data_IF_270402852464
#
_entry.id   IF_270402852464
#
_cell.length_a   1.000
_cell.length_b   1.000
_cell.length_c   1.000
_cell.angle_alpha   90.00
_cell.angle_beta   90.00
_cell.angle_gamma   90.00
#
_symmetry.space_group_name_H-M   'P 1'
#
loop_
_entity.id
_entity.type
_entity.pdbx_description
1 polymer ?
#
# COMPACT_ATOMS: atom_id res chain seq x y z
N UNK A 1 1.13 4.95 8.60
CA UNK A 1 1.51 3.95 8.42
C UNK A 1 0.73 3.94 6.92
N UNK A 2 1.08 3.24 6.11
CA UNK A 2 0.89 3.41 4.39
C UNK A 2 1.15 2.41 3.33
N UNK A 3 1.47 1.09 4.22
CA UNK A 3 1.43 -0.01 3.26
C UNK A 3 1.19 -0.32 1.66
N UNK A 4 -0.07 0.02 1.37
CA UNK A 4 -0.32 -0.22 0.26
C UNK A 4 -0.02 1.01 -0.74
N UNK A 5 0.29 2.41 -0.40
CA UNK A 5 1.06 3.25 -1.11
C UNK A 5 2.62 2.41 -1.14
N UNK A 6 3.06 1.93 -0.51
CA UNK A 6 4.67 1.75 -0.41
C UNK A 6 4.71 0.52 -1.42
N UNK A 7 3.64 -0.36 -1.46
CA UNK A 7 3.53 -1.33 -2.43
C UNK A 7 3.55 -0.92 -4.02
N UNK A 8 2.80 -0.09 -4.07
CA UNK A 8 2.58 0.70 -5.36
C UNK A 8 3.82 1.44 -6.04
N UNK A 9 4.23 2.05 -5.19
CA UNK A 9 5.39 2.85 -4.92
C UNK A 9 6.88 2.33 -5.73
N UNK A 10 6.86 0.51 -4.66
CA UNK A 10 8.00 -0.20 -4.84
C UNK A 10 7.86 -0.93 -5.96
N UNK A 11 6.60 -0.68 -7.14
CA UNK A 11 6.42 -1.38 -8.27
C UNK A 11 5.98 -2.79 -8.07
N UNK A 12 5.42 -3.28 -6.70
CA UNK A 12 5.39 -4.67 -6.47
C UNK A 12 3.61 -4.71 -7.84
N UNK A 13 3.34 -5.77 -7.64
CA UNK A 13 1.98 -6.16 -8.45
C UNK A 13 0.63 -6.53 -7.13
N UNK A 14 1.11 -6.79 -6.70
CA UNK A 14 0.53 -6.90 -5.35
C UNK A 14 0.40 -6.66 -3.97
N UNK A 15 -0.84 -6.06 -2.84
CA UNK A 15 -0.73 -6.18 -1.71
C UNK A 15 -1.33 -7.29 -0.88
N UNK A 16 -1.51 -6.99 0.30
CA UNK A 16 -2.76 -7.53 0.79
C UNK A 16 -3.27 -7.22 2.44
N UNK A 17 -4.23 -7.74 2.79
CA UNK A 17 -4.74 -7.37 4.18
C UNK A 17 -4.61 -9.25 5.13
N UNK A 18 -4.56 -8.43 6.42
CA UNK A 18 -4.30 -9.93 7.27
C UNK A 18 -4.80 -9.13 8.61
N UNK A 19 -5.65 -10.40 9.46
CA UNK A 19 -6.24 -9.87 10.47
C UNK A 19 -5.13 -10.69 11.56
N UNK A 20 -4.36 -9.81 12.29
CA UNK A 20 -3.40 -10.27 13.16
C UNK A 20 -4.31 -9.70 14.97
N UNK A 21 -3.09 -10.64 15.68
CA UNK A 21 -3.32 -10.38 17.55
C UNK A 21 -2.75 -9.05 17.09
N UNK A 22 -2.94 -8.31 18.56
CA UNK A 22 -2.59 -7.16 18.88
C UNK A 22 -1.58 -7.77 19.72
N UNK A 23 -0.01 -7.25 19.77
CA UNK A 23 1.02 -7.23 20.50
C UNK A 23 1.56 -6.22 20.88
N UNK A 24 2.81 -6.01 22.24
CA UNK A 24 3.51 -5.47 22.01
C UNK A 24 4.07 -4.74 21.14
N UNK A 25 5.24 -5.50 20.48
CA UNK A 25 5.40 -4.84 18.94
C UNK A 25 4.53 -4.60 17.53
N UNK A 26 4.63 -3.74 17.18
CA UNK A 26 3.57 -3.08 16.09
C UNK A 26 3.48 -4.35 14.53
N UNK A 27 2.53 -4.34 14.60
CA UNK A 27 2.08 -5.35 13.78
C UNK A 27 2.80 -7.20 13.37
N UNK A 28 3.48 -7.48 15.13
CA UNK A 28 4.34 -8.79 15.10
C UNK A 28 3.22 -9.85 15.54
N UNK A 29 1.75 -9.83 16.06
CA UNK A 29 1.36 -10.95 16.39
C UNK A 29 0.79 -11.84 15.53
N UNK A 30 0.40 -12.97 16.00
CA UNK A 30 -0.09 -14.17 15.27
C UNK A 30 -0.74 -13.81 14.08
N UNK A 31 -0.78 -14.21 13.12
CA UNK A 31 -1.99 -14.31 12.01
C UNK A 31 -2.96 -15.16 12.13
N UNK A 32 -4.60 -14.47 12.21
CA UNK A 32 -5.65 -15.00 12.26
C UNK A 32 -5.94 -15.95 10.38
N UNK A 33 -6.21 -14.33 9.56
CA UNK A 33 -6.38 -14.90 8.37
C UNK A 33 -5.59 -13.83 7.59
N UNK A 34 -5.33 -14.11 6.04
CA UNK A 34 -4.44 -12.68 5.35
C UNK A 34 -5.47 -13.31 3.79
N UNK A 35 -5.51 -11.98 3.10
CA UNK A 35 -5.54 -11.98 1.93
C UNK A 35 -4.91 -11.60 0.87
N UNK A 36 -4.30 -12.03 -0.14
CA UNK A 36 -3.42 -11.58 -0.91
C UNK A 36 -3.68 -10.90 -2.13
N UNK A 37 -4.13 -9.71 -2.34
CA UNK A 37 -4.37 -9.05 -3.68
C UNK A 37 -3.94 -8.78 -4.63
N UNK A 38 -3.71 -9.12 -5.47
CA UNK A 38 -3.44 -8.26 -6.82
C UNK A 38 -4.09 -7.39 -7.73
N UNK A 39 -3.16 -6.46 -8.03
CA UNK A 39 -3.04 -5.57 -8.90
C UNK A 39 -2.33 -4.84 -10.23
N UNK A 40 -2.86 -3.88 -10.97
CA UNK A 40 -2.11 -4.02 -12.11
C UNK A 40 -1.44 -3.50 -12.27
N UNK A 41 -0.37 -2.54 -13.70
CA UNK A 41 0.61 -2.16 -13.46
C UNK A 41 -0.24 -0.68 -14.02
N UNK A 42 -1.26 -0.56 -14.07
CA UNK A 42 -1.94 0.99 -14.44
C UNK A 42 -2.90 1.49 -13.36
N UNK A 43 -3.11 0.33 -12.56
CA UNK A 43 -4.09 0.34 -11.21
C UNK A 43 -3.47 1.93 -10.70
N UNK A 44 -4.14 2.47 -9.86
CA UNK A 44 -4.18 3.61 -9.00
C UNK A 44 -4.32 3.08 -7.33
N UNK A 45 -3.89 4.24 -6.73
CA UNK A 45 -4.03 3.86 -5.01
C UNK A 45 -5.43 3.32 -4.97
N UNK A 46 -6.32 4.64 -5.74
CA UNK A 46 -7.88 4.24 -5.47
C UNK A 46 -8.61 2.95 -5.56
N UNK A 47 -7.96 2.29 -7.22
CA UNK A 47 -8.64 1.01 -7.20
C UNK A 47 -7.95 0.50 -6.45
N UNK A 48 -6.87 0.22 -6.01
CA UNK A 48 -6.42 -1.07 -4.56
C UNK A 48 -6.71 -0.90 -3.56
N UNK A 49 -6.83 0.90 -2.88
CA UNK A 49 -7.99 0.87 -1.78
C UNK A 49 -9.54 0.28 -1.82
N UNK A 50 -9.96 0.15 -2.83
CA UNK A 50 -11.30 -0.52 -2.86
C UNK A 50 -10.90 -2.12 -2.62
N UNK A 51 -10.33 -2.60 -3.67
CA UNK A 51 -9.91 -3.51 -3.32
C UNK A 51 -9.52 -4.43 -1.79
N UNK A 52 -8.69 -3.72 -1.57
CA UNK A 52 -8.02 -3.79 -0.10
C UNK A 52 -9.35 -3.07 1.37
N UNK A 53 -10.43 -3.06 0.61
CA UNK A 53 -11.45 -2.58 1.56
C UNK A 53 -12.46 -3.67 1.76
N UNK A 54 -12.65 -4.39 0.58
CA UNK A 54 -13.63 -5.25 0.07
C UNK A 54 -12.63 -6.84 1.14
N UNK A 55 -11.38 -6.55 0.87
CA UNK A 55 -10.65 -7.90 1.80
C UNK A 55 -10.70 -7.81 3.30
N UNK A 56 -10.78 -6.67 3.71
CA UNK A 56 -11.20 -6.55 5.23
C UNK A 56 -12.51 -6.73 5.24
N UNK A 57 -13.34 -6.36 4.76
CA UNK A 57 -14.74 -6.96 5.15
C UNK A 57 -14.80 -8.31 5.02
N UNK A 58 -14.03 -9.14 3.93
CA UNK A 58 -14.15 -10.44 3.73
C UNK A 58 -13.37 -11.36 4.91
N UNK A 59 -12.66 -10.53 5.51
CA UNK A 59 -11.66 -11.28 6.53
C UNK A 59 -13.02 -11.42 7.58
N UNK A 60 -13.17 -10.12 7.88
CA UNK A 60 -13.84 -9.95 9.19
C UNK A 60 -15.11 -10.84 9.08
N UNK A 61 -15.85 -11.37 7.77
CA UNK A 61 -16.91 -12.59 7.49
C UNK A 61 -16.42 -13.60 7.50
N UNK A 62 -15.41 -13.77 7.41
CA UNK A 62 -14.81 -15.41 7.53
C UNK A 62 -14.86 -15.58 8.89
N UNK A 63 -14.13 -14.64 9.59
CA UNK A 63 -13.68 -14.91 11.25
C UNK A 63 -14.31 -14.59 12.33
N UNK A 64 -15.83 -13.89 11.97
CA UNK A 64 -16.56 -13.57 12.51
C UNK A 64 -16.93 -13.78 13.88
N UNK A 65 -17.57 -14.92 13.85
CA UNK A 65 -17.92 -16.25 14.82
C UNK A 65 -16.85 -16.50 15.47
N UNK A 66 -15.65 -17.11 14.92
CA UNK A 66 -14.54 -17.64 15.48
C UNK A 66 -13.88 -16.61 17.03
N UNK A 67 -14.35 -15.11 16.32
CA UNK A 67 -13.63 -13.93 16.45
C UNK A 67 -14.56 -14.28 18.16
N UNK A 68 -16.35 -13.87 17.78
CA UNK A 68 -16.88 -13.53 19.35
C UNK A 68 -17.09 -14.96 19.89
N UNK A 69 -16.36 -16.18 19.71
CA UNK A 69 -16.73 -17.18 20.55
C UNK A 69 -15.11 -17.47 20.97
N UNK A 70 -14.04 -16.72 20.67
CA UNK A 70 -12.93 -16.83 21.07
C UNK A 70 -11.81 -18.15 20.76
N UNK A 71 -12.39 -18.76 19.96
CA UNK A 71 -12.17 -20.35 18.98
C UNK A 71 -11.47 -20.26 17.55
N UNK A 72 -10.98 -18.94 17.17
CA UNK A 72 -10.21 -18.81 16.09
C UNK A 72 -8.56 -19.62 16.20
N UNK A 73 -8.07 -19.93 15.32
CA UNK A 73 -6.69 -20.35 15.23
C UNK A 73 -6.15 -19.38 14.67
N UNK A 74 -4.40 -18.80 15.07
CA UNK A 74 -3.57 -17.92 14.80
C UNK A 74 -2.44 -18.55 14.41
N UNK A 75 -1.67 -18.43 13.56
CA UNK A 75 -0.14 -18.76 13.59
C UNK A 75 0.83 -17.74 13.77
N UNK A 76 1.89 -18.14 14.66
CA UNK A 76 3.01 -16.81 14.29
C UNK A 76 3.67 -16.65 13.19
N UNK A 77 3.55 -15.31 13.23
CA UNK A 77 4.30 -14.79 12.23
C UNK A 77 6.19 -15.24 12.18
N UNK A 78 7.03 -15.79 10.92
CA UNK A 78 8.11 -15.41 10.76
C UNK A 78 8.77 -13.90 10.45
N UNK A 79 9.24 -13.39 12.07
CA UNK A 79 10.00 -12.59 12.05
C UNK A 79 11.45 -12.43 11.44
N UNK A 80 11.73 -13.11 10.71
CA UNK A 80 12.63 -13.25 10.20
C UNK A 80 12.76 -12.93 8.02
N UNK A 81 11.57 -13.24 7.93
CA UNK A 81 11.08 -12.68 6.33
C UNK A 81 10.35 -11.11 7.04
N UNK A 82 10.09 -10.23 7.90
CA UNK A 82 9.37 -9.27 8.28
C UNK A 82 10.04 -8.19 7.24
N UNK A 83 8.92 -7.21 6.93
CA UNK A 83 9.90 -6.19 5.89
C UNK A 83 9.01 -4.68 6.96
N UNK A 84 9.51 -3.34 6.67
CA UNK A 84 9.29 -2.27 7.57
C UNK A 84 9.40 -1.17 6.52
N UNK A 85 8.36 -0.25 6.60
CA UNK A 85 8.03 0.84 5.65
C UNK A 85 7.96 1.71 6.39
N UNK A 86 8.62 2.97 6.10
CA UNK A 86 8.63 4.19 7.38
C UNK A 86 7.43 4.68 6.87
N UNK A 87 7.06 5.42 7.85
CA UNK A 87 6.26 6.84 7.84
C UNK A 87 6.70 7.61 6.62
N UNK A 88 5.56 7.66 5.84
CA UNK A 88 5.47 9.22 4.85
C UNK A 88 4.90 10.40 5.14
N UNK A 89 6.30 11.30 4.53
CA UNK A 89 5.86 12.74 5.01
C UNK A 89 5.74 13.64 3.66
N UNK A 90 5.30 14.86 3.40
CA UNK A 90 5.12 15.61 2.42
C UNK A 90 6.25 15.48 1.42
N UNK A 91 7.61 15.83 1.94
CA UNK A 91 8.63 15.70 1.18
C UNK A 91 8.54 14.55 0.55
N UNK A 92 8.21 13.46 0.92
CA UNK A 92 8.62 12.04 0.27
C UNK A 92 7.11 12.31 -1.26
N UNK A 93 6.66 13.26 -0.93
CA UNK A 93 5.64 13.24 -2.43
C UNK A 93 6.39 14.12 -3.09
N UNK A 94 7.39 14.64 -3.47
CA UNK A 94 8.19 15.09 -4.47
C UNK A 94 8.47 14.58 -5.34
N UNK A 95 8.40 14.41 -6.58
CA UNK A 95 9.04 13.37 -7.71
C UNK A 95 10.62 14.06 -7.50
N UNK A 96 11.31 12.89 -7.77
CA UNK A 96 12.74 13.04 -7.98
C UNK A 96 12.76 12.14 -9.06
N UNK A 97 13.29 13.37 -10.45
CA UNK A 97 13.36 13.48 -11.95
C UNK A 97 14.78 12.59 -12.43
N UNK A 98 15.23 12.43 -10.86
CA UNK A 98 16.46 11.34 -11.42
C UNK A 98 16.32 10.17 -11.37
N UNK A 99 15.07 9.45 -10.60
CA UNK A 99 15.13 8.26 -10.82
C UNK A 99 14.19 7.77 -12.16
N UNK A 100 14.07 6.56 -12.64
CA UNK A 100 13.02 5.97 -13.63
C UNK A 100 11.84 6.10 -14.09
N UNK A 101 11.75 6.52 -15.11
CA UNK A 101 10.58 7.01 -15.49
C UNK A 101 9.49 5.93 -14.57
N UNK A 102 9.75 4.31 -14.71
CA UNK A 102 8.74 3.69 -14.04
C UNK A 102 8.47 3.95 -12.69
N UNK A 103 9.67 4.88 -11.64
CA UNK A 103 9.56 4.66 -10.68
C UNK A 103 8.95 5.86 -10.38
N UNK A 104 9.21 7.08 -10.84
CA UNK A 104 8.30 8.42 -10.92
C UNK A 104 6.74 8.23 -11.77
N UNK A 105 6.41 7.34 -12.44
CA UNK A 105 4.91 7.03 -12.57
C UNK A 105 4.33 6.29 -11.51
N UNK A 106 5.23 5.29 -10.74
CA UNK A 106 4.80 4.34 -9.89
C UNK A 106 4.48 5.49 -8.39
N UNK A 107 5.08 6.56 -8.23
CA UNK A 107 4.86 7.74 -7.26
C UNK A 107 3.55 8.62 -7.65
N UNK A 108 3.47 8.58 -8.68
CA UNK A 108 2.27 9.18 -9.10
C UNK A 108 1.39 8.68 -8.55
N UNK A 109 0.75 7.31 -9.50
CA UNK A 109 -0.51 6.49 -9.24
C UNK A 109 -0.74 6.25 -8.01
N UNK A 110 0.80 5.86 -6.83
CA UNK A 110 0.21 5.66 -5.67
C UNK A 110 -0.05 6.88 -4.93
N UNK A 111 0.10 8.07 -5.40
CA UNK A 111 -0.10 9.12 -4.51
C UNK A 111 -1.24 10.10 -5.10
N UNK A 112 -2.06 9.96 -6.36
CA UNK A 112 -2.92 10.10 -6.84
C UNK A 112 -4.38 10.29 -5.87
N UNK A 113 -5.34 10.98 -6.26
CA UNK A 113 -6.86 10.89 -4.78
C UNK A 113 -7.09 9.71 -4.96
N UNK A 114 -7.56 9.32 -3.48
CA UNK A 114 -7.86 10.20 -2.37
C UNK A 114 -6.38 10.51 -1.42
N UNK A 115 -5.34 10.65 -2.04
CA UNK A 115 -4.39 11.19 -1.52
C UNK A 115 -3.82 12.61 -1.99
N UNK A 116 -2.61 13.27 -1.47
CA UNK A 116 -2.47 14.89 -1.87
C UNK A 116 -1.53 15.25 -2.93
N UNK A 117 -2.16 13.79 -3.81
CA UNK A 117 -0.72 14.20 -5.17
C UNK A 117 0.19 13.87 -4.96
N UNK A 118 1.52 13.22 -5.82
CA UNK A 118 2.93 13.47 -6.26
C UNK A 118 3.07 14.94 -6.72
N UNK A 119 3.77 15.58 -6.40
CA UNK A 119 4.75 17.19 -7.38
C UNK A 119 6.02 17.55 -7.33
N UNK A 120 6.32 18.12 -8.08
CA UNK A 120 7.10 18.62 -8.55
C UNK A 120 7.27 20.37 -8.41
N UNK A 121 7.87 20.92 -9.05
CA UNK A 121 8.27 22.81 -8.89
C UNK A 121 9.10 23.29 -10.66
N UNK A 122 7.85 23.78 -11.14
CA UNK A 122 8.56 24.37 -12.06
C UNK A 122 9.03 25.93 -11.69
N UNK A 123 10.32 26.41 -12.16
CA UNK A 123 10.57 27.13 -11.45
C UNK A 123 10.75 27.76 -9.64
N UNK A 124 9.28 28.25 -9.21
CA UNK A 124 8.83 28.59 -7.92
C UNK A 124 7.42 28.22 -7.85
N UNK A 125 7.13 27.91 -8.66
CA UNK A 125 5.15 27.55 -8.83
C UNK A 125 5.69 25.55 -8.69
N UNK A 126 4.79 25.01 -7.38
CA UNK A 126 4.47 24.17 -6.93
C UNK A 126 3.28 23.60 -7.79
N UNK A 127 3.64 22.17 -8.00
CA UNK A 127 2.24 21.61 -9.59
C UNK A 127 2.33 20.17 -8.83
N UNK A 128 1.40 19.77 -8.71
CA UNK A 128 1.08 18.55 -8.40
C UNK A 128 -0.05 17.47 -9.93
N UNK A 129 0.82 16.38 -9.74
CA UNK A 129 0.97 15.68 -10.83
C UNK A 129 -0.06 14.47 -10.64
N UNK A 130 -1.85 14.14 -10.90
CA UNK A 130 -2.65 13.33 -10.64
C UNK A 130 -2.71 12.26 -11.24
N UNK A 131 -1.93 12.45 -12.80
CA UNK A 131 -1.69 10.98 -13.77
C UNK A 131 -0.73 11.27 -14.75
N UNK A 132 0.22 10.44 -14.69
CA UNK A 132 1.12 9.97 -15.37
C UNK A 132 0.55 9.01 -16.47
N UNK A 133 1.83 9.12 -17.73
CA UNK A 133 2.02 7.66 -18.32
C UNK A 133 3.36 7.60 -18.84
N UNK A 134 3.83 6.12 -18.48
CA UNK A 134 5.49 6.60 -18.97
C UNK A 134 5.75 6.23 -20.45
N UNK A 135 6.16 7.25 -21.00
CA UNK A 135 6.75 7.10 -22.64
C UNK A 135 7.94 6.03 -23.18
N UNK A 136 7.60 6.29 -24.52
CA UNK A 136 8.61 5.43 -24.68
C UNK A 136 9.84 5.28 -24.35
N UNK A 137 11.26 4.60 -24.35
CA UNK A 137 12.35 4.92 -24.51
C UNK A 137 12.84 5.32 -25.57
N UNK A 138 13.34 6.54 -25.50
CA UNK A 138 14.37 6.87 -26.75
C UNK A 138 15.26 6.46 -26.42
#
# INVERSE_FOLDING_TARGET
FAPTVWSIINGRSFTGASLVCIEEEVDSGAVVDSIKLLFGQTDTIREVLELVTEAYLELLRRNFASLLDGTFLSTPQDHTLATYTCKRTDQDNCIDWTRSAEQCYNLVRALTWPYPGAYTYCEHQKLVVWAAVVGPKR
#
